data_IF_599981879316
#
_entry.id   IF_599981879316
#
_cell.length_a   1.000
_cell.length_b   1.000
_cell.length_c   1.000
_cell.angle_alpha   90.00
_cell.angle_beta   90.00
_cell.angle_gamma   90.00
#
_symmetry.space_group_name_H-M   'P 1'
#
loop_
_entity.id
_entity.type
_entity.pdbx_description
1 polymer ?
#
# COMPACT_ATOMS: atom_id res chain seq x y z
N UNK A 1 -41.97 -1.09 -8.21
CA UNK A 1 -41.68 -1.98 -7.14
C UNK A 1 -41.80 -0.85 -5.85
N UNK A 2 -41.87 -1.56 -4.51
CA UNK A 2 -42.16 -0.49 -3.76
C UNK A 2 -40.79 -0.37 -2.75
N UNK A 3 -40.66 1.00 -2.75
CA UNK A 3 -39.23 1.58 -2.45
C UNK A 3 -38.91 1.02 -1.13
N UNK A 4 -39.55 0.46 -0.44
CA UNK A 4 -39.46 -0.42 1.03
C UNK A 4 -38.62 -1.94 0.50
N UNK A 5 -39.24 -2.57 -0.53
CA UNK A 5 -38.89 -4.09 -1.16
C UNK A 5 -37.39 -3.38 -1.75
N UNK A 6 -37.16 -2.01 -2.34
CA UNK A 6 -35.55 -1.90 -3.12
C UNK A 6 -34.74 -1.67 -1.89
N UNK A 7 -35.16 -0.58 -0.53
CA UNK A 7 -34.00 -0.78 0.34
C UNK A 7 -34.01 -1.88 1.04
N UNK A 8 -34.89 -2.61 1.16
CA UNK A 8 -34.66 -4.22 1.74
C UNK A 8 -34.14 -5.32 0.91
N UNK A 9 -34.04 -4.91 -0.74
CA UNK A 9 -32.81 -5.69 -1.50
C UNK A 9 -31.34 -4.89 -1.43
N UNK A 10 -31.45 -3.68 -1.67
CA UNK A 10 -29.95 -3.56 -1.61
C UNK A 10 -29.23 -3.21 0.00
N UNK A 11 -30.18 -3.53 0.99
CA UNK A 11 -29.41 -4.36 1.76
C UNK A 11 -28.92 -5.09 2.37
N UNK A 12 -29.56 -6.18 1.68
CA UNK A 12 -29.16 -7.65 1.55
C UNK A 12 -28.08 -7.75 0.46
N UNK A 13 -28.35 -7.37 -0.21
CA UNK A 13 -27.00 -7.01 -1.40
C UNK A 13 -25.97 -6.30 -0.48
N UNK A 14 -25.54 -5.49 -0.57
CA UNK A 14 -24.10 -5.11 0.38
C UNK A 14 -24.15 -6.00 1.57
N UNK A 15 -24.76 -6.48 2.50
CA UNK A 15 -24.61 -7.28 3.34
C UNK A 15 -23.53 -8.33 2.70
N UNK A 16 -24.65 -9.29 1.93
CA UNK A 16 -23.20 -10.56 1.34
C UNK A 16 -22.47 -10.25 0.46
N UNK A 17 -22.40 -9.00 0.15
CA UNK A 17 -21.06 -8.58 -0.95
C UNK A 17 -19.65 -8.59 0.01
N UNK A 18 -20.00 -7.91 1.27
CA UNK A 18 -19.00 -7.34 2.40
C UNK A 18 -18.66 -8.96 3.13
N UNK A 19 -19.69 -9.94 3.25
CA UNK A 19 -19.62 -10.93 3.49
C UNK A 19 -18.33 -11.85 2.79
N UNK A 20 -18.72 -11.57 1.19
CA UNK A 20 -17.74 -12.38 0.21
C UNK A 20 -16.47 -11.79 0.23
N UNK A 21 -16.32 -10.59 0.49
CA UNK A 21 -14.68 -9.55 0.68
C UNK A 21 -14.16 -10.09 1.88
N UNK A 22 -14.95 -10.32 2.92
CA UNK A 22 -14.47 -10.96 4.17
C UNK A 22 -13.66 -12.58 3.76
N UNK A 23 -14.95 -13.05 3.33
CA UNK A 23 -14.30 -14.23 3.22
C UNK A 23 -12.70 -14.67 1.74
N UNK A 24 -12.83 -13.61 0.57
CA UNK A 24 -11.62 -13.41 -0.18
C UNK A 24 -10.69 -12.37 0.98
N UNK A 25 -10.93 -12.07 1.75
CA UNK A 25 -9.61 -11.40 2.55
C UNK A 25 -9.10 -12.84 3.68
N UNK A 26 -9.49 -13.93 4.09
CA UNK A 26 -9.10 -14.96 4.74
C UNK A 26 -7.98 -15.12 4.52
N UNK A 27 -7.13 -15.85 3.64
CA UNK A 27 -6.20 -16.17 3.56
C UNK A 27 -5.31 -15.28 3.51
N UNK A 28 -5.31 -13.60 3.34
CA UNK A 28 -4.09 -13.01 3.81
C UNK A 28 -4.29 -12.54 5.30
N UNK A 29 -5.15 -12.84 6.06
CA UNK A 29 -5.08 -12.44 7.39
C UNK A 29 -4.96 -13.70 8.01
N UNK A 30 -4.95 -15.46 7.23
CA UNK A 30 -4.36 -16.27 8.11
C UNK A 30 -2.79 -16.01 7.92
N UNK A 31 -2.22 -15.81 6.46
CA UNK A 31 -0.74 -15.45 6.23
C UNK A 31 -0.18 -14.70 7.19
N UNK A 32 -0.87 -13.64 7.07
CA UNK A 32 -0.35 -12.08 8.01
C UNK A 32 -0.07 -13.20 9.51
N UNK A 33 -1.10 -14.32 10.06
CA UNK A 33 -1.02 -14.12 11.20
C UNK A 33 0.38 -15.90 11.39
N UNK A 34 -0.04 -16.35 10.11
CA UNK A 34 1.12 -17.38 10.00
C UNK A 34 2.88 -16.56 10.20
N UNK A 35 2.88 -15.50 9.17
CA UNK A 35 4.03 -15.08 9.07
C UNK A 35 4.55 -14.07 10.68
N UNK A 36 3.58 -13.38 11.52
CA UNK A 36 4.22 -12.93 12.88
C UNK A 36 4.18 -14.43 13.23
N UNK A 37 3.00 -15.52 13.29
CA UNK A 37 3.85 -16.51 14.28
C UNK A 37 5.45 -17.14 14.04
N UNK A 38 5.52 -17.32 12.81
CA UNK A 38 6.68 -17.82 12.66
C UNK A 38 8.43 -16.86 12.73
N UNK A 39 7.64 -15.45 12.26
CA UNK A 39 8.77 -14.72 12.79
C UNK A 39 9.68 -14.52 14.27
N UNK A 40 10.51 -14.40 14.18
CA UNK A 40 11.52 -14.26 14.87
C UNK A 40 12.90 -13.60 14.43
N UNK A 41 13.40 -12.62 15.71
CA UNK A 41 14.55 -12.12 15.27
C UNK A 41 15.55 -12.75 14.91
N UNK A 42 16.17 -14.04 15.10
CA UNK A 42 17.24 -14.59 14.71
C UNK A 42 16.80 -15.93 13.75
N UNK A 43 15.46 -15.49 12.63
CA UNK A 43 15.13 -16.24 11.84
C UNK A 43 16.17 -16.06 10.36
N UNK A 44 16.44 -17.17 10.14
CA UNK A 44 17.55 -17.44 8.60
C UNK A 44 17.08 -16.87 7.19
N UNK A 45 17.94 -16.49 7.08
CA UNK A 45 17.91 -15.62 5.90
C UNK A 45 17.49 -16.76 4.85
N UNK A 46 16.67 -17.00 4.58
CA UNK A 46 16.14 -18.21 3.31
C UNK A 46 15.30 -17.71 2.38
N UNK A 47 14.55 -18.50 0.94
CA UNK A 47 13.73 -18.52 0.58
C UNK A 47 12.48 -18.71 1.18
N UNK A 48 12.37 -19.43 2.01
CA UNK A 48 11.57 -19.95 3.12
C UNK A 48 10.99 -18.63 3.75
N UNK A 49 11.59 -17.92 4.21
CA UNK A 49 10.98 -16.59 4.98
C UNK A 49 10.75 -15.54 3.98
N UNK A 50 11.31 -15.55 2.41
CA UNK A 50 10.98 -14.59 1.69
C UNK A 50 9.40 -15.17 1.38
N UNK A 51 9.15 -16.19 1.06
CA UNK A 51 7.85 -16.16 1.06
C UNK A 51 7.01 -16.38 1.70
N UNK A 52 7.21 -16.62 2.98
CA UNK A 52 6.29 -16.52 4.37
C UNK A 52 6.18 -14.96 4.41
N UNK A 53 6.94 -14.07 4.17
CA UNK A 53 6.63 -12.52 4.40
C UNK A 53 5.93 -11.96 3.14
N UNK A 54 6.35 -12.78 1.64
CA UNK A 54 5.21 -11.93 0.94
C UNK A 54 3.98 -12.71 0.81
N UNK A 55 4.09 -13.83 0.96
CA UNK A 55 2.63 -14.64 1.19
C UNK A 55 1.42 -13.78 1.24
N UNK A 56 1.16 -13.19 2.45
CA UNK A 56 0.33 -12.21 2.55
C UNK A 56 -0.26 -11.30 1.11
N UNK A 57 0.81 -10.17 0.70
CA UNK A 57 0.53 -9.47 -0.30
C UNK A 57 0.15 -10.49 -1.50
N UNK A 58 0.72 -11.33 -1.40
CA UNK A 58 0.10 -12.37 -2.94
C UNK A 58 -0.96 -12.51 -3.11
N UNK A 59 -1.41 -12.93 -2.20
CA UNK A 59 -2.84 -13.78 -1.54
C UNK A 59 -3.57 -12.57 -1.82
N UNK A 60 -3.54 -10.92 -1.12
CA UNK A 60 -4.20 -9.73 -1.59
C UNK A 60 -4.63 -9.63 -2.84
N UNK A 61 -2.99 -9.76 -3.60
CA UNK A 61 -2.91 -9.58 -5.06
C UNK A 61 -3.81 -10.56 -5.69
N UNK A 62 -4.00 -11.90 -5.58
CA UNK A 62 -5.70 -12.54 -6.13
C UNK A 62 -6.61 -12.30 -5.20
N UNK A 63 -6.94 -11.70 -4.37
CA UNK A 63 -8.12 -11.44 -3.86
C UNK A 63 -8.50 -10.10 -4.64
N UNK A 64 -7.52 -9.20 -5.14
CA UNK A 64 -8.05 -7.96 -5.91
C UNK A 64 -8.16 -8.30 -7.33
N UNK A 65 -7.05 -9.30 -7.85
CA UNK A 65 -7.54 -10.31 -9.29
C UNK A 65 -9.13 -10.42 -9.17
N UNK A 66 -9.21 -11.58 -8.45
CA UNK A 66 -10.72 -12.06 -8.41
C UNK A 66 -12.06 -11.03 -8.47
N UNK A 67 -11.45 -10.01 -7.85
CA UNK A 67 -12.99 -8.92 -7.47
C UNK A 67 -13.07 -8.11 -9.01
N UNK A 68 -11.87 -7.17 -9.16
CA UNK A 68 -12.04 -6.41 -10.27
C UNK A 68 -11.12 -7.09 -11.73
N UNK A 69 -10.83 -8.01 -11.95
CA UNK A 69 -10.51 -8.79 -13.09
C UNK A 69 -9.00 -8.56 -13.81
N UNK A 70 -8.50 -8.66 -14.69
CA UNK A 70 -7.32 -8.23 -15.43
C UNK A 70 -6.89 -6.73 -15.43
N UNK A 71 -8.14 -6.06 -15.72
CA UNK A 71 -7.88 -4.87 -15.33
C UNK A 71 -7.15 -4.05 -14.53
N UNK A 72 -6.84 -4.87 -12.99
CA UNK A 72 -6.38 -4.39 -12.22
C UNK A 72 -4.53 -4.92 -12.26
N UNK A 73 -4.10 -5.63 -13.35
CA UNK A 73 -2.93 -6.19 -13.15
C UNK A 73 -2.39 -4.79 -13.51
N UNK A 74 -2.29 -3.98 -14.19
CA UNK A 74 -1.71 -2.75 -14.64
C UNK A 74 -2.04 -1.69 -13.62
N UNK A 75 -2.77 -2.14 -12.11
CA UNK A 75 -2.62 -1.12 -11.49
C UNK A 75 -2.63 -1.84 -9.98
N UNK A 76 -3.27 -1.95 -8.92
CA UNK A 76 -3.16 -2.34 -7.71
C UNK A 76 -2.52 -3.58 -7.64
N UNK A 77 -2.86 -4.58 -8.57
CA UNK A 77 -2.45 -5.81 -8.39
C UNK A 77 -0.80 -6.04 -8.93
N UNK A 78 -1.07 -5.16 -10.33
CA UNK A 78 0.87 -5.22 -9.80
C UNK A 78 1.56 -4.24 -9.07
N UNK A 79 1.19 -3.56 -8.19
CA UNK A 79 1.87 -2.51 -6.94
C UNK A 79 1.83 -3.76 -5.95
N UNK A 80 0.84 -4.64 -6.02
CA UNK A 80 1.20 -5.77 -5.16
C UNK A 80 2.40 -6.26 -5.40
N UNK A 81 2.44 -7.13 -6.45
CA UNK A 81 3.07 -8.41 -6.66
C UNK A 81 4.46 -7.37 -7.00
N UNK A 82 4.90 -5.82 -7.17
CA UNK A 82 6.03 -5.37 -7.03
C UNK A 82 6.39 -5.10 -5.83
N UNK A 83 5.71 -5.11 -4.87
CA UNK A 83 5.23 -5.15 -3.20
C UNK A 83 6.29 -6.42 -3.01
N UNK A 84 5.23 -7.42 -2.86
CA UNK A 84 5.91 -8.77 -2.50
C UNK A 84 7.21 -8.79 -2.98
N UNK A 85 8.02 -8.44 -4.52
CA UNK A 85 8.77 -8.57 -4.98
C UNK A 85 10.22 -8.03 -3.96
N UNK A 86 9.51 -6.56 -3.74
CA UNK A 86 10.63 -6.08 -2.37
C UNK A 86 10.38 -6.95 -1.16
N UNK A 87 9.21 -7.47 -0.58
CA UNK A 87 9.53 -8.11 0.55
C UNK A 87 10.52 -9.22 0.58
N UNK A 88 10.83 -9.82 -0.76
CA UNK A 88 11.47 -10.85 -1.02
C UNK A 88 12.60 -10.56 -1.01
N UNK A 89 13.10 -9.57 -1.83
CA UNK A 89 14.52 -8.71 -1.75
C UNK A 89 14.75 -7.94 -0.54
N UNK A 90 14.15 -7.89 0.56
CA UNK A 90 14.21 -7.23 1.68
C UNK A 90 15.14 -7.95 2.60
N UNK A 91 14.54 -9.49 2.48
CA UNK A 91 15.22 -10.72 3.26
C UNK A 91 16.50 -10.60 3.03
N UNK A 92 17.63 -10.46 2.25
CA UNK A 92 18.92 -10.44 2.05
C UNK A 92 19.16 -8.97 2.09
N UNK A 93 20.75 -8.45 2.98
CA UNK A 93 21.29 -7.12 2.80
C UNK A 93 21.39 -6.61 1.19
N UNK A 94 22.25 -7.48 0.77
CA UNK A 94 22.59 -7.50 -0.45
C UNK A 94 21.54 -6.60 -1.32
N UNK A 95 19.97 -7.73 -1.32
CA UNK A 95 19.10 -7.20 -2.22
C UNK A 95 18.55 -5.89 -1.87
N UNK A 96 18.71 -5.19 -0.68
CA UNK A 96 18.11 -4.13 -0.18
C UNK A 96 18.09 -2.97 -0.85
N UNK A 97 18.70 -2.87 -2.03
CA UNK A 97 18.70 -1.42 -3.05
C UNK A 97 17.67 -1.78 -4.20
N UNK A 98 17.69 -3.26 -4.61
CA UNK A 98 16.36 -3.83 -5.68
C UNK A 98 15.21 -3.87 -4.51
N UNK A 99 15.16 -4.15 -3.73
CA UNK A 99 13.80 -4.27 -2.91
C UNK A 99 13.17 -3.10 -2.70
N UNK A 100 14.25 -1.93 -2.02
CA UNK A 100 13.89 0.00 -2.31
C UNK A 100 13.09 -0.62 -3.92
N UNK A 101 14.10 -0.68 -5.32
CA UNK A 101 13.40 -0.49 -6.41
C UNK A 101 12.40 -1.27 -6.58
N UNK A 102 11.76 -2.05 -6.13
CA UNK A 102 10.81 -2.70 -6.06
C UNK A 102 9.58 -2.32 -5.21
N UNK A 103 9.89 -1.27 -4.24
CA UNK A 103 8.80 -0.70 -3.55
C UNK A 103 8.89 0.28 -4.26
N UNK A 104 9.35 0.90 -5.20
CA UNK A 104 9.32 2.27 -5.94
C UNK A 104 8.84 2.21 -6.64
N UNK A 105 8.87 0.95 -7.57
CA UNK A 105 7.81 0.71 -8.69
C UNK A 105 6.66 0.87 -8.50
N UNK A 106 6.20 0.00 -7.30
CA UNK A 106 5.07 -0.59 -6.73
C UNK A 106 4.24 0.66 -6.29
N UNK A 107 4.96 1.84 -5.77
CA UNK A 107 4.42 3.38 -5.40
C UNK A 107 4.06 4.06 -6.94
N UNK A 108 5.34 3.60 -7.87
CA UNK A 108 4.55 4.54 -8.99
C UNK A 108 3.43 3.65 -9.71
N UNK A 109 3.03 2.62 -9.73
CA UNK A 109 2.18 2.10 -10.02
C UNK A 109 0.92 2.32 -9.25
N UNK A 110 1.22 2.04 -8.29
CA UNK A 110 -0.19 3.11 -7.34
C UNK A 110 -0.37 4.44 -7.56
N UNK A 111 0.60 5.09 -8.26
CA UNK A 111 0.02 6.72 -8.27
C UNK A 111 -0.46 6.57 -9.44
N UNK A 112 0.13 5.96 -10.33
CA UNK A 112 -0.37 5.80 -11.67
C UNK A 112 -1.81 5.39 -11.53
N UNK A 113 -2.30 4.36 -11.08
CA UNK A 113 -3.92 3.67 -11.19
C UNK A 113 -4.35 4.85 -10.03
N UNK A 114 -4.29 5.46 -9.47
CA UNK A 114 -5.29 6.48 -8.44
C UNK A 114 -5.44 8.16 -9.70
N UNK A 115 -4.55 8.41 -11.01
CA UNK A 115 -4.84 9.15 -11.91
C UNK A 115 -6.00 8.57 -12.36
N UNK A 116 -6.11 7.23 -12.97
CA UNK A 116 -7.08 6.52 -13.61
C UNK A 116 -8.46 6.88 -13.44
N UNK A 117 -9.32 7.55 -14.01
CA UNK A 117 -10.83 7.55 -14.51
C UNK A 117 -11.67 6.38 -13.32
N UNK A 118 -10.83 5.47 -13.14
CA UNK A 118 -11.64 4.66 -11.78
C UNK A 118 -11.88 5.42 -10.28
N UNK A 119 -10.92 6.38 -10.12
CA UNK A 119 -10.92 7.01 -8.52
C UNK A 119 -11.70 7.99 -8.93
N UNK A 120 -12.07 8.79 -10.32
CA UNK A 120 -12.67 10.37 -9.89
C UNK A 120 -13.83 10.51 -9.07
N UNK A 121 -13.06 11.70 -8.26
CA UNK A 121 -14.45 12.50 -8.21
C UNK A 121 -13.76 14.12 -8.24
N UNK A 122 -13.72 14.87 -9.33
CA UNK A 122 -13.65 16.21 -9.27
C UNK A 122 -14.02 17.27 -8.37
N UNK A 123 -13.26 17.52 -7.41
CA UNK A 123 -13.37 18.77 -7.04
C UNK A 123 -12.01 19.25 -5.98
N UNK A 124 -11.56 20.09 -7.25
CA UNK A 124 -10.10 20.68 -7.02
C UNK A 124 -10.53 21.87 -6.16
N UNK A 125 -10.44 21.82 -4.92
CA UNK A 125 -10.91 22.88 -3.52
C UNK A 125 -9.56 23.51 -3.60
N UNK A 126 -9.39 24.65 -2.99
CA UNK A 126 -8.46 24.89 -2.67
C UNK A 126 -7.64 24.11 -1.30
N UNK A 127 -8.44 23.51 -0.81
CA UNK A 127 -8.04 22.44 0.56
C UNK A 127 -6.99 21.53 0.20
N UNK A 128 -7.45 21.10 -0.84
CA UNK A 128 -7.16 20.00 -1.72
C UNK A 128 -5.64 20.24 -1.95
N UNK A 129 -5.36 21.42 -2.52
CA UNK A 129 -3.82 21.83 -3.05
C UNK A 129 -3.21 22.11 -1.62
N UNK A 130 -3.72 22.73 -0.46
CA UNK A 130 -2.91 22.82 0.46
C UNK A 130 -2.35 21.53 1.24
N UNK A 131 -3.16 20.55 1.03
CA UNK A 131 -3.07 19.37 1.55
C UNK A 131 -1.44 18.31 0.76
N UNK A 132 -1.76 18.43 -0.92
CA UNK A 132 -0.50 18.12 -1.25
C UNK A 132 0.56 19.03 -1.20
N UNK A 133 0.63 20.50 -0.75
CA UNK A 133 1.45 20.92 -0.46
C UNK A 133 2.45 20.81 0.69
N UNK A 134 1.14 20.67 2.07
CA UNK A 134 1.85 19.88 3.13
C UNK A 134 2.06 18.51 2.94
N UNK A 135 2.10 17.56 2.37
CA UNK A 135 3.04 16.20 2.09
C UNK A 135 4.12 16.47 2.27
N UNK A 136 3.97 17.25 0.50
CA UNK A 136 5.84 17.46 -0.13
C UNK A 136 6.96 18.15 0.92
N UNK A 137 5.72 18.70 1.76
CA UNK A 137 6.97 19.55 2.39
C UNK A 137 7.12 18.31 3.67
N UNK A 138 6.56 17.92 4.35
CA UNK A 138 6.81 16.29 4.88
C UNK A 138 7.62 15.39 4.30
N UNK A 139 7.23 14.96 3.66
CA UNK A 139 8.23 14.26 2.70
C UNK A 139 9.99 14.84 2.34
N UNK A 140 10.40 15.91 2.05
CA UNK A 140 11.00 16.80 1.72
C UNK A 140 11.20 17.13 2.95
N UNK A 141 11.28 17.37 4.01
CA UNK A 141 11.85 17.75 5.73
C UNK A 141 12.38 16.31 6.11
N UNK A 142 11.39 15.30 6.17
CA UNK A 142 12.11 13.96 6.25
C UNK A 142 13.27 13.76 5.33
N UNK A 143 13.23 13.55 4.41
CA UNK A 143 14.40 13.15 3.73
C UNK A 143 15.45 14.43 3.64
N UNK A 144 15.34 15.57 4.13
CA UNK A 144 16.41 16.85 4.67
C UNK A 144 17.18 15.87 5.98
N UNK A 145 16.13 15.32 6.87
CA UNK A 145 16.42 14.96 8.15
C UNK A 145 17.14 13.71 8.01
N UNK A 146 16.93 12.85 7.05
CA UNK A 146 17.56 11.03 6.85
C UNK A 146 18.94 11.20 6.38
N UNK A 147 19.33 13.01 5.66
CA UNK A 147 20.88 12.81 4.82
C UNK A 147 21.70 12.81 5.73
N UNK A 148 22.07 13.52 6.82
CA UNK A 148 23.31 13.15 7.13
C UNK A 148 23.32 11.56 7.77
N UNK A 149 22.28 10.87 7.96
CA UNK A 149 22.45 9.48 8.32
C UNK A 149 23.10 8.62 6.79
N UNK A 150 22.17 9.36 6.17
CA UNK A 150 22.69 8.27 4.34
C UNK A 150 24.07 8.90 4.39
N UNK A 151 24.44 9.50 4.44
CA UNK A 151 26.09 9.81 3.74
C UNK A 151 26.94 8.89 4.52
N UNK A 152 26.73 8.80 5.80
CA UNK A 152 27.54 7.80 6.66
C UNK A 152 27.50 6.21 6.16
N UNK A 153 26.37 5.77 5.40
CA UNK A 153 26.24 4.73 4.94
C UNK A 153 27.68 4.45 3.84
N UNK A 154 28.02 2.74 3.56
CA UNK A 154 29.39 2.65 2.66
C UNK A 154 29.10 3.34 1.53
N UNK A 155 27.79 2.97 0.59
CA UNK A 155 27.39 3.40 -0.41
C UNK A 155 26.38 4.29 -0.70
N UNK A 156 26.79 5.71 -0.05
CA UNK A 156 25.91 7.18 0.25
C UNK A 156 25.90 7.85 -1.44
N UNK A 157 26.56 7.57 -1.84
CA UNK A 157 26.59 8.83 -3.40
C UNK A 157 25.48 7.71 -4.61
N UNK A 158 25.14 6.80 -4.14
CA UNK A 158 24.01 5.85 -4.71
C UNK A 158 22.96 5.75 -3.61
N UNK A 159 23.19 5.40 -2.53
CA UNK A 159 21.84 5.70 -1.73
C UNK A 159 21.12 6.85 -1.10
N UNK A 160 21.91 8.22 -1.32
CA UNK A 160 21.43 9.10 -1.18
C UNK A 160 20.55 9.69 -2.46
N UNK A 161 20.55 9.58 -3.79
CA UNK A 161 19.85 9.66 -5.12
C UNK A 161 18.75 9.10 -5.11
N UNK A 162 19.02 7.52 -4.35
CA UNK A 162 18.23 6.40 -4.77
C UNK A 162 17.20 6.66 -3.47
N UNK A 163 17.25 7.15 -2.39
CA UNK A 163 16.08 7.44 -1.24
C UNK A 163 15.88 8.59 -1.51
N UNK A 164 16.15 9.67 -2.05
CA UNK A 164 15.57 10.59 -3.15
C UNK A 164 14.28 10.72 -3.45
N UNK A 165 14.60 9.96 -4.59
CA UNK A 165 13.39 9.21 -5.41
C UNK A 165 12.35 8.63 -5.37
N UNK A 166 12.75 7.61 -4.00
CA UNK A 166 11.51 6.38 -3.51
C UNK A 166 10.96 7.75 -2.59
N UNK A 167 11.28 8.83 -1.47
CA UNK A 167 10.90 9.54 -0.74
C UNK A 167 9.86 10.45 -1.86
N UNK A 168 10.07 10.78 -2.66
CA UNK A 168 9.48 11.56 -3.86
C UNK A 168 7.99 10.42 -4.60
N UNK A 169 8.47 9.21 -4.78
CA UNK A 169 7.32 8.30 -5.39
C UNK A 169 6.46 8.23 -4.37
N UNK A 170 6.66 7.86 -2.71
CA UNK A 170 6.33 7.57 -1.94
C UNK A 170 4.81 8.65 -1.59
N UNK A 171 5.48 9.81 -1.48
CA UNK A 171 4.66 11.30 -1.40
C UNK A 171 3.94 11.63 -2.42
N UNK A 172 4.21 11.08 -3.62
CA UNK A 172 3.37 11.49 -5.00
C UNK A 172 2.20 10.41 -4.38
N UNK A 173 2.47 9.31 -4.04
CA UNK A 173 1.20 8.18 -4.16
C UNK A 173 0.57 8.81 -3.00
N UNK A 174 1.09 8.84 -1.91
CA UNK A 174 0.62 10.00 -0.82
C UNK A 174 -0.45 10.88 -1.49
N UNK A 175 0.39 11.46 -2.27
CA UNK A 175 -0.97 12.77 -2.81
C UNK A 175 -1.88 12.56 -3.60
N UNK A 176 -1.56 12.05 -4.56
CA UNK A 176 -2.70 11.69 -5.56
C UNK A 176 -3.79 10.50 -4.47
N UNK A 177 -3.60 9.47 -3.59
CA UNK A 177 -4.64 9.17 -2.83
C UNK A 177 -5.61 10.19 -2.18
N UNK A 178 -5.27 11.26 -1.84
CA UNK A 178 -5.95 12.83 -1.47
C UNK A 178 -7.29 12.87 -2.55
N UNK A 179 -6.21 12.82 -3.72
CA UNK A 179 -7.55 13.13 -4.90
C UNK A 179 -8.79 11.95 -5.32
N UNK A 180 -8.47 10.83 -4.74
CA UNK A 180 -9.28 9.72 -5.02
C UNK A 180 -10.98 9.80 -4.18
N UNK A 181 -11.09 10.61 -3.22
CA UNK A 181 -11.80 10.94 -2.41
C UNK A 181 -11.93 9.67 -1.64
N UNK A 182 -11.43 8.54 -1.64
CA UNK A 182 -11.62 7.27 -1.17
C UNK A 182 -10.87 6.75 0.50
N UNK A 183 -11.63 7.25 1.32
CA UNK A 183 -10.85 6.47 2.62
C UNK A 183 -9.93 5.56 2.85
N UNK A 184 -10.67 4.67 2.18
CA UNK A 184 -9.42 3.01 2.27
C UNK A 184 -8.05 3.62 1.22
N UNK A 185 -8.32 4.04 0.34
CA UNK A 185 -6.94 4.14 -0.46
C UNK A 185 -6.46 5.09 0.44
N UNK A 186 -6.64 6.22 1.02
CA UNK A 186 -6.08 7.36 1.37
C UNK A 186 -5.53 6.80 2.71
N UNK A 187 -5.87 6.52 3.52
CA UNK A 187 -5.58 5.81 4.65
C UNK A 187 -4.67 4.78 4.59
N UNK A 188 -4.81 3.92 4.05
CA UNK A 188 -3.88 2.74 3.25
C UNK A 188 -2.32 3.74 2.90
N UNK A 189 -2.59 4.67 2.00
CA UNK A 189 -1.29 5.35 1.69
C UNK A 189 -0.84 6.00 2.52
N UNK A 190 -1.19 6.62 3.66
CA UNK A 190 -0.45 7.49 4.85
C UNK A 190 -0.24 6.31 5.29
N UNK A 191 -0.93 5.42 6.10
CA UNK A 191 -0.31 3.91 6.71
C UNK A 191 1.05 3.58 6.18
N UNK A 192 1.03 3.70 4.56
CA UNK A 192 2.36 2.95 3.64
C UNK A 192 3.14 3.82 4.29
N UNK A 193 2.99 5.57 4.11
CA UNK A 193 4.33 6.60 4.53
C UNK A 193 4.91 6.01 6.09
N UNK A 194 3.65 6.13 6.33
CA UNK A 194 4.75 5.68 8.29
C UNK A 194 5.27 4.53 8.22
N UNK A 195 4.65 3.32 7.47
CA UNK A 195 5.45 1.96 7.75
C UNK A 195 6.82 2.51 7.06
N UNK A 196 6.81 3.02 5.79
CA UNK A 196 8.46 3.47 5.14
C UNK A 196 9.38 3.92 6.18
N UNK A 197 8.65 4.96 6.94
CA UNK A 197 9.26 5.94 8.22
C UNK A 197 9.90 5.28 8.92
N UNK A 198 9.13 4.81 9.31
CA UNK A 198 9.58 3.41 10.45
C UNK A 198 10.57 3.14 10.34
N UNK A 199 10.47 1.76 9.30
CA UNK A 199 11.33 1.01 8.07
C UNK A 199 12.97 1.79 7.96
N UNK A 200 12.97 3.20 7.60
CA UNK A 200 14.14 3.99 7.22
C UNK A 200 15.02 4.52 8.21
N UNK A 201 14.15 5.00 9.22
CA UNK A 201 14.34 4.87 10.70
C UNK A 201 15.24 4.12 11.22
N UNK A 202 14.83 2.67 10.94
CA UNK A 202 15.26 1.36 11.25
C UNK A 202 16.70 1.18 10.54
N UNK A 203 16.65 0.90 9.28
CA UNK A 203 17.85 0.84 8.20
C UNK A 203 18.62 1.22 8.47
N UNK A 204 18.79 2.49 8.71
CA UNK A 204 19.75 4.24 9.06
C UNK A 204 20.23 4.03 10.29
N UNK A 205 19.69 3.38 11.20
CA UNK A 205 19.76 3.50 12.57
C UNK A 205 20.37 4.98 12.71
N UNK A 206 19.45 5.44 12.89
CA UNK A 206 18.34 6.80 13.06
C UNK A 206 18.05 6.81 15.07
N UNK A 207 17.43 5.93 15.22
CA UNK A 207 16.81 5.53 16.76
C UNK A 207 17.60 4.30 16.75
N UNK A 208 17.75 3.76 18.32
CA UNK A 208 18.18 2.91 19.16
C UNK A 208 17.28 1.63 18.61
N UNK A 209 17.65 0.44 18.85
CA UNK A 209 17.30 -0.65 18.54
C UNK A 209 16.30 -0.79 19.21
N UNK A 210 14.53 -0.34 19.00
CA UNK A 210 13.55 -0.93 19.65
C UNK A 210 13.25 -2.74 19.34
N UNK A 211 13.06 -3.02 21.01
CA UNK A 211 12.78 -4.15 20.00
C UNK A 211 11.96 -4.77 19.54
N UNK A 212 10.37 -3.56 19.28
CA UNK A 212 9.31 -3.88 18.76
C UNK A 212 9.27 -3.40 17.52
N UNK A 213 10.28 -2.62 16.72
CA UNK A 213 10.44 -1.73 15.56
C UNK A 213 9.88 -2.35 14.55
N UNK A 214 10.47 -3.87 13.80
CA UNK A 214 10.15 -4.72 12.92
C UNK A 214 8.46 -4.86 13.02
N UNK A 215 7.70 -5.44 14.12
CA UNK A 215 6.71 -5.61 14.18
C UNK A 215 5.64 -4.30 13.95
N UNK A 216 6.11 -3.09 14.41
CA UNK A 216 5.54 -2.00 13.96
C UNK A 216 5.48 -1.75 12.51
N UNK A 217 6.44 -2.09 11.92
CA UNK A 217 6.99 -1.40 10.58
C UNK A 217 5.65 -2.75 9.84
N UNK A 218 6.11 -4.23 10.06
CA UNK A 218 5.25 -5.03 9.07
C UNK A 218 3.45 -4.86 9.33
N UNK A 219 2.99 -4.45 10.68
CA UNK A 219 1.75 -3.96 11.07
C UNK A 219 1.46 -2.98 9.86
N UNK A 220 1.95 -1.85 10.13
CA UNK A 220 1.91 -0.72 8.91
C UNK A 220 1.43 -0.95 7.88
N UNK A 221 3.15 -1.76 7.43
CA UNK A 221 2.97 -2.48 6.38
C UNK A 221 1.72 -3.18 5.61
N UNK A 222 1.45 -4.19 6.04
CA UNK A 222 0.10 -5.29 5.80
C UNK A 222 -1.08 -4.57 6.13
N UNK A 223 -1.75 -3.42 7.27
CA UNK A 223 -2.14 -2.65 7.03
C UNK A 223 -2.76 -1.85 5.66
N UNK A 224 -1.54 -1.04 5.17
CA UNK A 224 -1.65 -0.05 4.19
C UNK A 224 -1.87 -0.91 3.09
N UNK A 225 -1.10 -1.94 2.71
CA UNK A 225 -1.46 -2.72 1.34
C UNK A 225 -3.27 -2.88 1.65
N UNK A 226 -3.66 -3.79 2.80
CA UNK A 226 -4.81 -4.14 2.74
C UNK A 226 -6.35 -3.22 2.50
N UNK A 227 -5.56 -1.64 3.32
CA UNK A 227 -6.37 -0.48 3.08
C UNK A 227 -6.66 -0.55 1.45
N UNK A 228 -5.49 0.00 0.96
CA UNK A 228 -5.46 0.30 -0.16
C UNK A 228 -5.92 -1.01 -1.86
N UNK A 229 -6.33 -1.92 -1.37
CA UNK A 229 -6.59 -3.35 -1.71
C UNK A 229 -8.56 -3.14 -1.73
N UNK A 230 -8.56 -3.00 -0.48
CA UNK A 230 -10.16 -2.60 -0.22
C UNK A 230 -10.76 -1.44 -0.77
N UNK A 231 -9.21 -0.26 -1.09
CA UNK A 231 -9.99 0.66 -1.81
C UNK A 231 -10.34 0.50 -3.27
N UNK A 232 -9.21 -0.17 -3.75
CA UNK A 232 -9.50 -0.66 -5.46
C UNK A 232 -10.98 -1.30 -5.69
N UNK A 233 -10.76 -2.51 -4.84
CA UNK A 233 -12.34 -3.39 -4.95
C UNK A 233 -13.51 -2.40 -5.01
N UNK A 234 -13.35 -1.77 -3.75
CA UNK A 234 -14.93 -0.62 -3.67
C UNK A 234 -14.59 0.42 -4.64
N UNK A 235 -13.56 1.06 -5.14
CA UNK A 235 -13.85 1.60 -6.02
C UNK A 235 -14.37 1.13 -7.46
N UNK A 236 -14.12 0.28 -7.69
CA UNK A 236 -14.81 -0.52 -8.76
C UNK A 236 -15.95 -0.81 -9.14
N UNK A 237 -16.61 -1.67 -7.88
CA UNK A 237 -18.06 -1.49 -7.66
C UNK A 237 -19.35 -0.53 -7.57
N UNK A 238 -18.59 0.72 -6.96
CA UNK A 238 -19.00 2.18 -7.38
C UNK A 238 -19.41 2.58 -8.54
N UNK A 239 -18.18 2.06 -9.33
CA UNK A 239 -18.18 2.62 -10.81
C UNK A 239 -19.67 1.83 -12.17
N UNK A 240 -19.67 0.23 -11.33
CA UNK A 240 -20.64 -0.49 -11.91
C UNK A 240 -21.74 -0.08 -11.81
N UNK A 241 -22.07 0.13 -10.08
CA UNK A 241 -23.34 0.73 -10.04
C UNK A 241 -23.77 2.00 -10.61
N UNK A 242 -23.01 2.73 -10.76
CA UNK A 242 -23.03 4.07 -11.47
C UNK A 242 -23.78 3.62 -13.01
N UNK A 243 -22.71 2.71 -12.90
CA UNK A 243 -23.26 3.04 -14.83
C UNK A 243 -24.17 1.87 -15.41
N UNK A 244 -24.83 1.43 -14.46
CA UNK A 244 -25.95 0.28 -14.31
C UNK A 244 -27.19 1.45 -14.04
N UNK A 245 -27.36 2.68 -12.99
CA UNK A 245 -27.99 3.42 -12.64
C UNK A 245 -28.54 4.36 -14.09
N UNK A 246 -27.43 4.61 -15.23
CA UNK A 246 -27.47 5.43 -16.21
C UNK A 246 -28.13 4.85 -16.90
N UNK A 247 -28.03 3.98 -17.16
CA UNK A 247 -28.47 2.53 -18.39
C UNK A 247 -30.61 2.19 -17.86
N UNK A 248 -30.86 1.99 -16.34
CA UNK A 248 -32.39 2.13 -16.16
C UNK A 248 -33.00 3.67 -16.23
#
# INVERSE_FOLDING_TARGET
>A
MDILETDAYDRRQKRNMSCALLFSLLPFFLSAALYFYMWTPDSPMSIMSAGVKSAPILLLAAAVLSWNGGQSVLGVVGGLLFSALGDCCLIWPELFLHGMAAFAVAHLIYSLTFLSSRYSTYSSSSWTRFLYLILFIIGGGFYIYLYPFLKKAPDSDLLVPAVGVYVFLITLMGTLAIRTGQAATLLGSLTFMVSDIALALQVFKVTAPMEHSHVIVMVTYYLAQLLIAVGDIKAVENNDDFSKWKRS
#
